data_IF_498634626301
#
_entry.id   IF_498634626301
#
_cell.length_a   1.000
_cell.length_b   1.000
_cell.length_c   1.000
_cell.angle_alpha   90.00
_cell.angle_beta   90.00
_cell.angle_gamma   90.00
#
_symmetry.space_group_name_H-M   'P 1'
#
loop_
_entity.id
_entity.type
_entity.pdbx_description
1 polymer ?
#
# COMPACT_ATOMS: atom_id res chain seq x y z
N UNK A 1 -23.61 -30.62 19.57
CA UNK A 1 -22.96 -30.43 20.72
C UNK A 1 -21.29 -30.08 20.52
N UNK A 2 -20.56 -28.91 20.35
CA UNK A 2 -21.26 -27.66 21.22
C UNK A 2 -19.79 -27.10 22.32
N UNK A 3 -19.00 -26.82 21.86
CA UNK A 3 -17.81 -25.62 23.35
C UNK A 3 -17.33 -24.79 22.22
N UNK A 4 -17.51 -23.38 22.10
CA UNK A 4 -17.43 -22.51 22.74
C UNK A 4 -16.00 -21.82 22.34
N UNK A 5 -15.50 -20.74 21.63
CA UNK A 5 -14.99 -19.52 22.07
C UNK A 5 -14.12 -18.93 22.07
N UNK A 6 -13.30 -17.73 21.85
CA UNK A 6 -13.53 -16.76 21.02
C UNK A 6 -12.40 -16.02 20.66
N UNK A 7 -12.40 -15.16 19.32
CA UNK A 7 -11.16 -13.92 19.04
C UNK A 7 -11.84 -12.68 20.21
N UNK A 8 -11.16 -11.51 20.45
CA UNK A 8 -10.61 -11.40 19.50
C UNK A 8 -8.90 -9.78 19.66
N UNK A 9 -8.80 -9.13 18.42
CA UNK A 9 -8.59 -7.76 17.98
C UNK A 9 -7.64 -7.06 19.59
N UNK A 10 -6.28 -5.86 19.47
CA UNK A 10 -6.17 -5.10 18.51
C UNK A 10 -4.81 -4.24 18.94
N UNK A 11 -4.49 -3.38 17.87
CA UNK A 11 -3.69 -2.43 17.75
C UNK A 11 -2.39 -1.90 18.32
N UNK A 12 -1.25 -1.39 17.56
CA UNK A 12 -0.42 -0.52 17.80
C UNK A 12 -1.10 0.99 18.09
N UNK A 13 0.08 2.01 18.41
CA UNK A 13 0.64 2.55 17.45
C UNK A 13 1.96 3.45 18.17
N UNK A 14 2.88 3.84 17.42
CA UNK A 14 4.31 4.60 17.62
C UNK A 14 4.19 5.60 18.56
N UNK A 15 5.52 5.91 19.22
CA UNK A 15 5.52 7.48 19.47
C UNK A 15 7.24 8.02 19.52
N UNK A 16 7.16 9.19 19.07
CA UNK A 16 8.46 9.80 19.12
C UNK A 16 8.07 11.19 20.06
N UNK A 17 9.40 11.50 20.42
CA UNK A 17 9.05 13.25 20.67
C UNK A 17 9.55 13.16 22.36
N UNK A 18 10.65 14.27 22.52
CA UNK A 18 10.26 15.55 23.79
C UNK A 18 11.10 15.34 24.72
N UNK A 19 12.26 16.83 24.69
CA UNK A 19 12.62 17.49 26.20
C UNK A 19 13.89 16.76 26.72
N UNK A 20 15.22 18.01 26.33
CA UNK A 20 16.17 18.29 27.66
C UNK A 20 15.51 19.06 29.11
N UNK A 21 15.91 18.42 30.32
CA UNK A 21 16.37 20.28 30.57
C UNK A 21 17.45 19.85 30.72
N UNK A 22 18.41 21.38 31.32
CA UNK A 22 19.86 21.50 31.66
C UNK A 22 20.19 21.13 32.97
N UNK A 23 21.67 21.33 33.10
CA UNK A 23 22.27 21.88 34.28
C UNK A 23 22.63 21.02 35.89
N UNK A 24 23.79 20.80 36.05
CA UNK A 24 24.63 21.63 37.02
C UNK A 24 25.70 20.55 37.03
N UNK A 25 26.86 20.91 37.43
CA UNK A 25 28.17 20.74 38.09
C UNK A 25 28.38 20.89 39.90
N UNK A 26 29.20 19.61 39.83
CA UNK A 26 30.93 19.66 40.99
C UNK A 26 31.71 19.25 40.45
N UNK A 27 32.53 20.25 41.29
CA UNK A 27 34.10 19.38 40.90
C UNK A 27 34.33 18.84 42.63
N UNK A 28 34.81 18.10 42.95
CA UNK A 28 35.97 17.55 44.33
C UNK A 28 36.47 16.45 43.70
N UNK A 29 38.18 16.45 43.34
CA UNK A 29 39.15 15.23 44.07
C UNK A 29 40.16 15.37 44.69
N UNK A 30 40.16 13.94 45.54
CA UNK A 30 41.32 13.48 46.17
C UNK A 30 41.04 12.30 47.38
N UNK A 31 40.54 11.63 46.40
CA UNK A 31 40.26 10.84 47.25
C UNK A 31 39.95 8.43 45.95
N UNK A 32 40.88 9.27 44.90
CA UNK A 32 41.53 8.40 44.09
C UNK A 32 42.54 6.93 44.20
N UNK A 33 43.53 7.18 44.61
CA UNK A 33 45.00 6.36 44.29
C UNK A 33 44.44 4.99 44.84
N UNK A 34 44.18 4.36 45.38
CA UNK A 34 44.30 3.01 45.79
C UNK A 34 42.96 1.87 44.61
N UNK A 35 42.07 3.00 44.01
CA UNK A 35 41.20 2.38 43.36
C UNK A 35 41.95 2.37 41.77
N UNK A 36 43.31 2.99 41.50
CA UNK A 36 43.60 3.53 40.30
C UNK A 36 44.61 1.79 40.15
N UNK A 37 45.61 1.83 41.33
CA UNK A 37 46.57 0.60 41.22
C UNK A 37 45.76 -0.91 41.13
N UNK A 38 44.14 -1.17 41.33
CA UNK A 38 43.67 -2.30 41.78
C UNK A 38 43.17 -2.37 39.88
N UNK A 39 42.72 -1.26 39.68
CA UNK A 39 41.97 -1.37 37.96
C UNK A 39 43.14 -1.61 37.06
N UNK A 40 44.49 -1.10 37.24
CA UNK A 40 45.48 -1.44 36.11
C UNK A 40 45.80 -3.18 37.00
N UNK A 41 45.66 -3.79 37.94
CA UNK A 41 46.22 -4.91 38.37
C UNK A 41 45.20 -5.54 37.52
N UNK A 42 43.96 -5.57 37.53
CA UNK A 42 43.12 -6.06 36.98
C UNK A 42 43.09 -6.71 35.58
N UNK A 43 43.60 -5.49 35.20
CA UNK A 43 43.64 -5.12 33.30
C UNK A 43 44.57 -6.30 32.84
N UNK A 44 45.80 -5.95 34.01
CA UNK A 44 46.67 -6.80 33.08
C UNK A 44 46.60 -8.39 33.22
N UNK A 45 45.89 -8.83 34.22
CA UNK A 45 45.31 -9.97 34.34
C UNK A 45 44.24 -10.76 33.53
N UNK A 46 43.14 -9.29 33.02
CA UNK A 46 42.56 -9.64 31.61
C UNK A 46 43.05 -9.90 30.73
N UNK A 47 44.15 -8.91 30.43
CA UNK A 47 44.95 -8.89 28.89
C UNK A 47 45.86 -10.09 28.66
N UNK A 48 45.92 -10.80 29.84
CA UNK A 48 47.46 -12.37 29.55
C UNK A 48 46.17 -13.06 29.62
N UNK A 49 44.99 -12.99 30.48
CA UNK A 49 43.80 -14.25 29.98
C UNK A 49 43.19 -14.39 28.37
N UNK A 50 43.16 -13.10 28.16
CA UNK A 50 42.69 -13.05 26.83
C UNK A 50 43.80 -13.55 25.68
N UNK A 51 44.83 -12.85 25.86
CA UNK A 51 46.19 -13.76 24.87
C UNK A 51 46.17 -15.18 25.07
N UNK A 52 46.47 -15.53 26.17
CA UNK A 52 46.66 -16.71 26.36
C UNK A 52 45.01 -17.66 25.54
N UNK A 53 44.01 -17.16 25.66
CA UNK A 53 42.83 -17.60 24.68
C UNK A 53 42.99 -17.59 23.12
N UNK A 54 43.46 -16.40 23.18
CA UNK A 54 43.28 -16.01 21.69
C UNK A 54 44.03 -17.02 21.11
N UNK A 55 45.65 -16.95 21.59
CA UNK A 55 46.45 -18.00 21.08
C UNK A 55 45.83 -19.40 20.82
N UNK A 56 45.21 -19.84 21.51
CA UNK A 56 45.36 -21.34 21.91
C UNK A 56 43.73 -21.35 20.94
N UNK A 57 42.99 -20.82 20.46
CA UNK A 57 41.72 -20.35 19.87
C UNK A 57 42.39 -20.34 18.29
N UNK A 58 43.67 -19.45 18.32
CA UNK A 58 44.05 -20.29 16.59
C UNK A 58 44.94 -21.10 16.49
N UNK A 59 45.36 -21.93 17.29
CA UNK A 59 45.89 -22.68 17.48
C UNK A 59 45.23 -24.00 16.96
N UNK A 60 43.58 -24.04 17.63
CA UNK A 60 42.64 -24.91 17.47
C UNK A 60 42.00 -24.60 15.98
N UNK A 61 42.05 -23.54 15.54
CA UNK A 61 41.49 -22.96 14.00
C UNK A 61 42.71 -23.88 12.76
N UNK A 62 43.90 -23.78 13.55
CA UNK A 62 45.09 -24.34 12.30
C UNK A 62 44.43 -25.85 12.45
N UNK A 63 44.86 -26.39 13.33
CA UNK A 63 44.59 -27.91 13.40
C UNK A 63 43.13 -28.16 12.75
N UNK A 64 42.26 -27.54 13.15
CA UNK A 64 40.97 -27.64 12.77
C UNK A 64 41.03 -27.53 10.84
N UNK A 65 41.40 -26.21 10.65
CA UNK A 65 41.66 -26.26 9.03
C UNK A 65 42.30 -27.04 8.34
N UNK A 66 43.96 -27.76 8.88
CA UNK A 66 44.46 -28.56 8.73
C UNK A 66 44.09 -29.86 8.21
N UNK A 67 43.25 -30.16 9.80
CA UNK A 67 41.85 -31.34 9.41
C UNK A 67 41.21 -32.05 8.11
N UNK A 68 40.83 -30.37 8.12
CA UNK A 68 38.99 -30.82 7.11
C UNK A 68 39.94 -30.48 5.44
N UNK A 69 40.97 -29.98 5.05
CA UNK A 69 41.91 -29.80 4.01
C UNK A 69 42.65 -31.52 3.79
N UNK A 70 42.62 -32.22 5.04
CA UNK A 70 43.28 -33.32 4.50
C UNK A 70 42.14 -34.49 3.97
N UNK A 71 40.93 -33.84 4.59
CA UNK A 71 39.55 -34.99 4.56
C UNK A 71 39.39 -34.55 2.71
N UNK A 72 39.24 -33.46 2.64
CA UNK A 72 38.93 -32.60 1.47
C UNK A 72 39.39 -33.58 0.24
N UNK A 73 40.87 -33.39 0.39
CA UNK A 73 41.65 -33.92 -0.57
C UNK A 73 40.98 -35.61 -1.22
N UNK A 74 41.08 -36.10 -0.14
CA UNK A 74 40.70 -37.96 -0.03
C UNK A 74 39.27 -37.82 -1.01
N UNK A 75 38.23 -37.18 -0.32
CA UNK A 75 37.04 -36.90 -1.14
C UNK A 75 36.77 -36.90 -2.66
N UNK A 76 37.80 -35.32 -2.52
CA UNK A 76 37.93 -35.11 -4.18
C UNK A 76 38.65 -36.06 -5.00
N UNK A 77 39.78 -36.77 -4.10
CA UNK A 77 40.16 -37.72 -4.96
C UNK A 77 38.84 -39.22 -5.64
N UNK A 78 38.24 -39.70 -4.56
CA UNK A 78 36.91 -40.42 -4.91
C UNK A 78 36.31 -39.98 -5.56
N UNK A 79 36.01 -38.48 -5.91
CA UNK A 79 34.65 -38.09 -6.70
C UNK A 79 35.34 -38.39 -8.17
N UNK A 80 36.36 -37.78 -8.44
CA UNK A 80 37.36 -38.04 -9.85
C UNK A 80 37.22 -39.25 -10.12
N UNK A 81 37.49 -40.24 -9.63
CA UNK A 81 37.49 -41.91 -9.74
C UNK A 81 36.12 -42.44 -9.94
N UNK A 82 35.03 -41.79 -9.45
CA UNK A 82 33.25 -41.78 -9.93
C UNK A 82 32.66 -41.05 -11.13
N UNK A 83 33.85 -40.29 -11.42
CA UNK A 83 33.46 -39.33 -12.40
C UNK A 83 34.09 -40.02 -14.04
N UNK A 84 34.65 -40.39 -14.23
CA UNK A 84 36.04 -41.53 -15.06
C UNK A 84 34.86 -42.94 -15.38
N UNK A 85 34.53 -43.51 -13.81
CA UNK A 85 33.46 -44.68 -14.44
C UNK A 85 31.95 -44.17 -15.17
N UNK A 86 31.79 -42.89 -14.83
CA UNK A 86 30.11 -42.62 -15.18
C UNK A 86 30.47 -42.47 -16.86
N UNK A 87 31.74 -41.84 -17.02
CA UNK A 87 32.24 -41.56 -18.22
C UNK A 87 32.39 -42.63 -19.17
N UNK A 88 33.11 -43.63 -18.99
CA UNK A 88 33.04 -45.12 -19.39
C UNK A 88 31.43 -46.09 -19.59
N UNK A 89 30.82 -45.80 -18.59
CA UNK A 89 29.31 -46.16 -18.92
C UNK A 89 28.63 -45.37 -20.03
N UNK A 90 28.77 -43.95 -19.92
CA UNK A 90 27.79 -43.22 -20.80
C UNK A 90 28.28 -43.79 -22.50
N UNK A 91 29.78 -43.64 -22.47
CA UNK A 91 30.60 -44.27 -23.72
C UNK A 91 29.43 -45.43 -24.42
N UNK A 92 29.94 -46.13 -23.75
CA UNK A 92 28.65 -47.76 -23.90
C UNK A 92 27.78 -47.35 -24.20
N UNK A 93 26.89 -46.47 -23.62
CA UNK A 93 25.24 -46.42 -23.89
C UNK A 93 25.30 -45.26 -25.36
N UNK A 94 26.57 -44.56 -25.34
CA UNK A 94 26.27 -43.86 -26.84
C UNK A 94 26.15 -44.34 -27.97
N UNK A 95 27.65 -45.82 -27.48
CA UNK A 95 27.58 -46.49 -28.66
C UNK A 95 26.88 -47.62 -29.47
N UNK A 96 25.76 -48.22 -28.46
CA UNK A 96 25.11 -48.40 -28.93
C UNK A 96 23.55 -47.48 -29.18
N UNK A 97 23.57 -46.58 -28.88
CA UNK A 97 22.15 -45.85 -29.35
C UNK A 97 22.73 -45.08 -30.88
N UNK A 98 23.83 -45.09 -31.33
CA UNK A 98 24.29 -44.79 -32.43
C UNK A 98 24.46 -45.48 -33.11
N UNK A 99 24.42 -47.00 -33.22
CA UNK A 99 24.64 -47.98 -33.41
C UNK A 99 23.76 -48.55 -34.32
N UNK A 100 21.84 -48.36 -33.48
CA UNK A 100 20.53 -48.72 -33.57
C UNK A 100 20.06 -47.58 -34.63
N UNK A 101 20.65 -46.09 -34.37
CA UNK A 101 20.30 -44.78 -35.66
C UNK A 101 20.88 -45.48 -36.87
N UNK A 102 22.45 -46.16 -37.11
CA UNK A 102 23.01 -46.30 -38.47
C UNK A 102 22.24 -47.89 -39.05
N UNK A 103 22.10 -48.64 -37.98
CA UNK A 103 20.94 -49.86 -38.26
C UNK A 103 19.77 -49.49 -38.83
N UNK A 104 18.77 -48.56 -38.29
CA UNK A 104 18.10 -47.60 -38.38
C UNK A 104 17.75 -46.85 -39.86
N UNK A 105 18.84 -46.43 -40.10
CA UNK A 105 19.66 -45.39 -41.46
C UNK A 105 19.52 -46.37 -42.66
N UNK A 106 20.09 -47.83 -42.53
CA UNK A 106 19.94 -48.78 -43.55
C UNK A 106 19.09 -49.40 -43.43
N UNK A 107 18.11 -49.77 -42.36
CA UNK A 107 16.71 -50.15 -42.94
C UNK A 107 15.82 -48.94 -44.03
N UNK A 108 16.13 -47.60 -43.66
CA UNK A 108 15.31 -46.31 -44.24
C UNK A 108 15.69 -46.20 -45.89
N UNK A 109 17.37 -46.80 -45.97
CA UNK A 109 17.47 -46.77 -47.33
C UNK A 109 17.56 -47.93 -47.99
N UNK A 110 16.81 -49.41 -47.23
CA UNK A 110 15.92 -50.49 -48.04
C UNK A 110 14.02 -50.44 -48.50
N UNK A 111 13.99 -49.04 -47.74
CA UNK A 111 12.02 -48.90 -48.05
C UNK A 111 11.97 -47.42 -48.02
N UNK A 112 12.26 -46.55 -49.04
CA UNK A 112 12.36 -45.50 -48.77
C UNK A 112 10.77 -44.80 -48.84
N UNK A 113 10.43 -45.29 -49.49
CA UNK A 113 9.12 -44.68 -49.37
C UNK A 113 8.11 -45.29 -48.61
N UNK A 114 8.21 -46.24 -47.90
CA UNK A 114 7.48 -46.44 -46.75
C UNK A 114 8.05 -45.61 -45.27
N UNK A 115 9.56 -45.52 -45.31
CA UNK A 115 10.30 -44.48 -44.25
C UNK A 115 9.55 -43.23 -44.75
N UNK A 116 9.65 -43.19 -45.77
CA UNK A 116 9.14 -41.29 -45.70
C UNK A 116 7.95 -40.78 -45.37
N UNK A 117 6.76 -41.76 -45.67
CA UNK A 117 5.29 -41.63 -45.35
C UNK A 117 5.69 -42.07 -43.71
N UNK A 118 6.51 -42.62 -42.97
CA UNK A 118 6.13 -42.79 -41.60
C UNK A 118 6.71 -41.65 -40.66
N UNK A 119 8.14 -41.16 -41.57
CA UNK A 119 8.78 -40.01 -41.25
C UNK A 119 8.10 -38.60 -41.30
N UNK A 120 7.29 -38.51 -42.21
CA UNK A 120 6.25 -37.28 -42.62
C UNK A 120 5.01 -37.46 -41.62
N UNK A 121 4.19 -38.39 -41.45
CA UNK A 121 2.85 -38.18 -40.48
C UNK A 121 3.93 -38.13 -39.30
N UNK A 122 4.91 -38.78 -38.89
CA UNK A 122 5.32 -38.62 -37.46
C UNK A 122 5.64 -37.41 -37.37
N UNK A 123 6.39 -36.50 -38.25
CA UNK A 123 6.95 -35.38 -38.32
C UNK A 123 5.67 -34.12 -38.10
N UNK A 124 4.79 -34.31 -38.58
CA UNK A 124 3.24 -34.10 -38.46
C UNK A 124 2.37 -34.17 -37.27
N UNK A 125 3.06 -34.96 -36.65
CA UNK A 125 2.35 -35.17 -34.87
C UNK A 125 3.87 -34.77 -34.38
N UNK A 126 4.23 -34.40 -34.32
CA UNK A 126 5.76 -34.09 -33.33
C UNK A 126 5.77 -32.84 -33.13
N UNK A 127 5.49 -32.21 -34.52
CA UNK A 127 5.78 -30.58 -34.80
C UNK A 127 4.21 -29.67 -34.19
N UNK A 128 4.59 -28.96 -33.19
CA UNK A 128 3.59 -28.46 -32.67
C UNK A 128 2.75 -27.44 -33.32
N UNK A 129 2.82 -27.21 -34.44
CA UNK A 129 1.75 -26.37 -35.24
C UNK A 129 0.80 -27.15 -36.13
N UNK A 130 1.71 -28.15 -36.85
CA UNK A 130 0.66 -28.94 -37.80
C UNK A 130 -0.58 -29.53 -36.35
N UNK A 131 0.07 -30.37 -35.57
CA UNK A 131 -0.83 -30.58 -34.32
C UNK A 131 -2.14 -29.60 -33.93
N UNK A 132 -2.05 -28.40 -33.66
CA UNK A 132 -2.98 -27.61 -32.97
C UNK A 132 -3.57 -27.16 -34.27
N UNK A 133 -3.35 -27.13 -35.37
CA UNK A 133 -4.12 -26.62 -37.02
C UNK A 133 -5.10 -27.73 -36.97
N UNK A 134 -4.90 -29.25 -37.38
CA UNK A 134 -5.46 -29.68 -37.19
C UNK A 134 -6.70 -30.20 -35.93
N UNK A 135 -6.01 -30.23 -35.07
CA UNK A 135 -6.94 -29.98 -33.70
C UNK A 135 -8.37 -29.15 -33.62
N UNK A 136 -7.96 -27.85 -33.82
CA UNK A 136 -9.08 -26.33 -34.10
C UNK A 136 -9.51 -26.70 -35.23
N UNK A 137 -8.74 -27.34 -36.74
CA UNK A 137 -9.81 -27.58 -37.63
C UNK A 137 -10.92 -28.67 -37.53
N UNK A 138 -10.55 -29.58 -36.96
CA UNK A 138 -11.60 -30.80 -36.73
C UNK A 138 -12.68 -30.26 -35.83
N UNK A 139 -12.27 -29.70 -34.20
CA UNK A 139 -13.20 -29.05 -34.11
C UNK A 139 -13.98 -27.96 -34.51
N UNK A 140 -13.78 -27.37 -35.21
CA UNK A 140 -14.63 -26.23 -36.04
C UNK A 140 -15.72 -26.98 -37.50
N UNK A 141 -15.29 -28.39 -37.83
CA UNK A 141 -15.86 -29.10 -38.37
C UNK A 141 -17.16 -29.87 -37.91
N UNK A 142 -16.84 -29.96 -36.50
CA UNK A 142 -17.58 -30.84 -35.50
C UNK A 142 -18.43 -29.89 -34.46
N UNK A 143 -18.15 -28.66 -35.23
CA UNK A 143 -19.23 -27.07 -34.42
C UNK A 143 -20.57 -27.30 -35.90
N UNK A 144 -21.82 -27.54 -35.29
CA UNK A 144 -23.13 -27.15 -36.23
C UNK A 144 -22.96 -26.28 -36.23
N UNK A 145 -23.56 -25.32 -37.41
CA UNK A 145 -23.75 -24.49 -37.70
C UNK A 145 -25.45 -23.41 -36.98
N UNK A 146 -26.41 -24.62 -36.76
CA UNK A 146 -27.26 -24.29 -36.11
C UNK A 146 -26.93 -24.10 -34.29
N UNK A 147 -26.26 -24.85 -33.62
CA UNK A 147 -25.67 -24.63 -32.27
C UNK A 147 -25.41 -23.11 -32.40
N UNK A 148 -24.28 -22.61 -33.14
CA UNK A 148 -23.74 -21.30 -32.96
C UNK A 148 -24.99 -20.61 -33.04
N UNK A 149 -25.71 -20.93 -34.13
CA UNK A 149 -27.10 -19.77 -34.38
C UNK A 149 -28.20 -19.64 -33.21
N UNK A 150 -28.34 -20.61 -32.57
CA UNK A 150 -28.34 -20.48 -31.19
C UNK A 150 -28.36 -20.42 -29.82
N UNK A 151 -26.75 -20.10 -29.97
CA UNK A 151 -26.24 -19.59 -28.87
C UNK A 151 -26.25 -17.99 -29.48
N UNK A 152 -26.08 -17.59 -30.37
CA UNK A 152 -26.26 -16.05 -31.13
C UNK A 152 -27.53 -15.65 -30.78
N UNK A 153 -28.30 -16.27 -30.77
CA UNK A 153 -29.69 -15.77 -30.39
C UNK A 153 -30.24 -15.83 -29.43
N UNK A 154 -29.42 -16.56 -28.02
CA UNK A 154 -29.68 -16.52 -26.85
C UNK A 154 -28.52 -15.36 -26.09
N UNK A 155 -27.53 -15.37 -26.58
CA UNK A 155 -26.46 -14.17 -26.35
C UNK A 155 -27.12 -12.55 -26.59
N UNK A 156 -28.10 -12.95 -27.56
CA UNK A 156 -28.66 -11.50 -28.17
C UNK A 156 -29.84 -11.02 -27.30
N UNK A 157 -30.76 -12.27 -26.85
CA UNK A 157 -32.00 -12.23 -25.88
C UNK A 157 -31.63 -11.62 -24.53
N UNK A 158 -30.71 -12.22 -23.83
CA UNK A 158 -29.68 -11.94 -22.79
C UNK A 158 -29.36 -10.14 -22.59
N UNK A 159 -28.47 -9.94 -24.03
CA UNK A 159 -28.13 -8.50 -24.02
C UNK A 159 -29.11 -7.29 -24.03
N UNK A 160 -30.22 -8.40 -24.71
CA UNK A 160 -31.52 -6.94 -24.54
C UNK A 160 -32.25 -6.63 -23.59
N UNK A 161 -32.46 -7.92 -22.78
CA UNK A 161 -33.07 -7.98 -21.17
C UNK A 161 -31.97 -6.68 -20.11
N UNK A 162 -30.67 -7.14 -20.40
CA UNK A 162 -29.87 -6.33 -19.73
C UNK A 162 -30.28 -4.74 -20.13
N UNK A 163 -30.36 -4.06 -21.65
CA UNK A 163 -30.33 -3.23 -22.04
C UNK A 163 -31.39 -2.62 -21.79
N UNK A 164 -32.60 -3.00 -21.73
CA UNK A 164 -33.97 -3.36 -20.97
C UNK A 164 -34.05 -2.65 -19.33
N UNK A 165 -33.19 -3.23 -18.63
CA UNK A 165 -33.15 -3.10 -17.12
C UNK A 165 -32.67 -1.63 -17.17
N UNK A 166 -31.08 -1.38 -18.03
CA UNK A 166 -30.74 -0.06 -17.56
C UNK A 166 -30.88 0.86 -18.29
N UNK A 167 -32.12 0.93 -19.20
CA UNK A 167 -33.03 1.81 -19.55
C UNK A 167 -34.20 2.17 -18.60
N UNK A 168 -34.49 1.21 -18.00
CA UNK A 168 -35.50 1.28 -16.98
C UNK A 168 -34.66 2.01 -15.67
N UNK A 169 -33.51 1.98 -15.47
CA UNK A 169 -33.13 2.55 -14.23
C UNK A 169 -32.36 3.88 -14.52
N UNK A 170 -31.96 4.22 -15.60
CA UNK A 170 -31.63 5.04 -16.08
C UNK A 170 -32.79 6.04 -16.41
N UNK A 171 -34.11 5.59 -16.79
CA UNK A 171 -35.01 6.60 -16.65
C UNK A 171 -35.55 7.52 -15.33
N UNK A 172 -34.91 6.32 -13.99
CA UNK A 172 -35.44 6.33 -12.68
C UNK A 172 -34.50 7.16 -12.22
N UNK A 173 -33.43 7.18 -13.09
CA UNK A 173 -32.19 8.54 -12.15
C UNK A 173 -32.17 9.01 -12.83
N UNK A 174 -32.65 9.69 -13.89
CA UNK A 174 -32.58 10.65 -14.57
C UNK A 174 -33.87 11.68 -13.93
N UNK A 175 -35.21 10.76 -13.66
CA UNK A 175 -35.96 11.79 -12.81
C UNK A 175 -35.66 12.00 -11.43
N UNK A 176 -35.00 11.33 -10.87
CA UNK A 176 -34.64 11.83 -9.48
C UNK A 176 -33.77 12.70 -9.51
N UNK A 177 -32.80 12.28 -10.51
CA UNK A 177 -31.53 13.69 -10.17
C UNK A 177 -32.26 15.30 -11.15
N UNK A 178 -33.12 14.80 -11.88
CA UNK A 178 -34.16 16.46 -12.49
C UNK A 178 -34.66 17.07 -11.18
N UNK A 179 -35.20 16.26 -10.12
CA UNK A 179 -35.99 16.51 -9.12
C UNK A 179 -34.93 17.02 -7.96
N UNK A 180 -34.01 16.49 -7.80
CA UNK A 180 -32.91 16.90 -6.85
C UNK A 180 -32.26 18.12 -7.33
N UNK A 181 -32.15 18.43 -8.66
CA UNK A 181 -31.33 19.53 -9.55
C UNK A 181 -32.86 21.09 -9.09
N UNK A 182 -33.76 21.12 -9.39
CA UNK A 182 -34.88 21.42 -9.10
C UNK A 182 -35.05 22.04 -7.39
N UNK A 183 -34.73 21.12 -6.69
CA UNK A 183 -34.95 21.16 -5.13
C UNK A 183 -33.98 22.05 -4.33
N UNK A 184 -32.48 21.38 -5.61
CA UNK A 184 -31.02 22.41 -4.98
C UNK A 184 -31.27 23.83 -5.49
N UNK A 185 -31.98 24.29 -6.88
CA UNK A 185 -31.83 25.59 -7.11
C UNK A 185 -32.95 26.29 -6.45
N UNK A 186 -33.88 25.51 -6.22
CA UNK A 186 -34.93 26.62 -5.18
C UNK A 186 -34.33 26.40 -3.60
N UNK A 187 -33.62 25.41 -3.24
CA UNK A 187 -32.67 26.07 -1.81
C UNK A 187 -31.84 26.68 -2.11
N UNK A 188 -30.98 27.11 -3.20
CA UNK A 188 -29.93 28.18 -3.74
C UNK A 188 -30.56 29.71 -3.66
N UNK A 189 -31.61 29.31 -3.66
CA UNK A 189 -31.91 30.74 -3.78
C UNK A 189 -32.60 31.17 -2.66
N UNK A 190 -33.44 30.18 -1.65
CA UNK A 190 -33.77 31.08 -0.32
C UNK A 190 -32.40 31.19 0.50
N UNK A 191 -31.27 30.20 0.46
CA UNK A 191 -30.37 30.59 0.75
C UNK A 191 -29.22 32.09 0.31
N UNK A 192 -29.55 32.12 -0.58
CA UNK A 192 -29.26 33.60 -1.26
C UNK A 192 -30.06 34.79 -0.56
N UNK A 193 -31.25 34.41 -0.22
CA UNK A 193 -32.19 35.14 -0.36
C UNK A 193 -32.17 35.67 1.89
N UNK A 194 -32.01 34.36 2.45
CA UNK A 194 -31.49 34.22 3.57
C UNK A 194 -30.14 35.27 3.91
N UNK A 195 -29.31 35.07 2.99
CA UNK A 195 -27.79 35.04 3.48
C UNK A 195 -27.67 37.16 3.03
N UNK A 196 -29.17 37.34 2.21
CA UNK A 196 -28.82 39.14 2.22
C UNK A 196 -29.55 39.58 3.79
N UNK A 197 -30.57 38.78 3.81
CA UNK A 197 -31.47 39.29 5.17
C UNK A 197 -30.30 39.59 6.27
N UNK A 198 -29.33 38.59 6.48
CA UNK A 198 -28.40 38.52 7.29
C UNK A 198 -27.59 39.54 7.26
N UNK A 199 -26.95 39.99 6.11
CA UNK A 199 -26.21 40.91 5.75
C UNK A 199 -26.52 42.22 6.23
N UNK A 200 -28.07 42.44 5.76
CA UNK A 200 -28.63 43.82 6.14
C UNK A 200 -28.45 43.54 7.81
N UNK A 201 -29.04 42.52 8.65
CA UNK A 201 -28.50 42.49 9.89
C UNK A 201 -27.40 42.90 10.35
N UNK A 202 -26.15 42.49 9.81
CA UNK A 202 -24.98 42.55 10.17
C UNK A 202 -24.81 43.88 9.57
N UNK A 203 -25.35 44.77 8.99
CA UNK A 203 -25.17 46.17 8.50
C UNK A 203 -26.08 47.20 9.18
N UNK A 204 -26.66 46.84 9.71
CA UNK A 204 -27.51 47.04 11.56
C UNK A 204 -26.74 47.30 12.58
N UNK A 205 -26.15 46.24 12.72
CA UNK A 205 -25.73 45.91 14.08
C UNK A 205 -24.66 46.32 14.05
N UNK A 206 -23.66 46.63 12.85
CA UNK A 206 -22.33 47.34 12.73
C UNK A 206 -23.14 48.80 13.06
N UNK A 207 -23.65 49.64 12.60
CA UNK A 207 -24.50 51.03 12.81
C UNK A 207 -24.28 51.34 14.20
N UNK A 208 -25.51 49.64 14.93
CA UNK A 208 -25.62 50.14 16.14
C UNK A 208 -24.07 50.34 17.26
N UNK A 209 -23.34 49.37 16.40
CA UNK A 209 -22.06 49.25 17.86
C UNK A 209 -21.33 50.21 17.34
N UNK A 210 -21.01 51.15 16.41
CA UNK A 210 -21.41 52.25 15.91
C UNK A 210 -21.76 53.55 16.88
N UNK A 211 -22.55 53.58 17.15
CA UNK A 211 -23.28 54.55 18.03
C UNK A 211 -22.96 54.47 19.24
N UNK A 212 -23.27 52.80 20.11
CA UNK A 212 -22.83 52.79 21.13
C UNK A 212 -21.68 52.97 21.78
N UNK A 213 -20.55 52.71 20.82
CA UNK A 213 -18.87 53.08 20.77
C UNK A 213 -18.90 54.78 20.69
N UNK A 214 -19.52 55.28 19.94
CA UNK A 214 -19.59 56.80 20.05
C UNK A 214 -19.93 57.16 21.33
N UNK A 215 -21.17 56.96 21.80
CA UNK A 215 -21.85 57.40 22.92
C UNK A 215 -20.47 57.47 24.48
N UNK A 216 -20.27 55.96 23.91
CA UNK A 216 -19.64 55.22 25.30
C UNK A 216 -18.05 56.36 25.33
N UNK A 217 -17.38 56.60 24.16
CA UNK A 217 -16.06 57.79 23.89
C UNK A 217 -16.82 58.98 25.00
N UNK A 218 -18.00 59.75 24.51
CA UNK A 218 -18.87 60.51 25.00
C UNK A 218 -18.80 60.89 26.42
N UNK A 219 -19.19 59.47 27.17
CA UNK A 219 -19.65 59.41 28.11
C UNK A 219 -18.42 59.30 29.08
N UNK A 220 -16.94 58.84 28.28
CA UNK A 220 -15.65 58.66 28.83
C UNK A 220 -15.31 59.71 29.12
N UNK A 221 -15.78 61.38 28.63
CA UNK A 221 -15.39 62.59 29.43
C UNK A 221 -15.75 63.16 30.61
N UNK A 222 -17.27 62.51 30.70
CA UNK A 222 -17.94 63.22 32.15
C UNK A 222 -17.54 62.42 33.25
N UNK A 223 -17.21 63.66 34.31
CA UNK A 223 -16.66 62.77 35.58
C UNK A 223 -17.41 62.51 36.48
N UNK A 224 -19.04 62.45 36.18
CA UNK A 224 -19.84 62.55 37.08
C UNK A 224 -20.19 60.90 37.37
N UNK A 225 -20.81 60.16 38.59
CA UNK A 225 -21.22 58.99 38.79
C UNK A 225 -22.68 58.48 38.08
N UNK A 226 -23.46 59.42 37.86
CA UNK A 226 -24.23 59.05 36.64
C UNK A 226 -23.38 58.07 35.56
N UNK A 227 -22.54 59.02 34.66
CA UNK A 227 -22.50 58.25 33.29
C UNK A 227 -21.64 57.58 33.64
N UNK A 228 -21.21 56.93 34.61
CA UNK A 228 -20.72 55.72 35.17
C UNK A 228 -21.28 54.06 35.25
N UNK A 229 -23.07 54.45 35.31
CA UNK A 229 -23.82 53.73 35.06
C UNK A 229 -24.41 53.46 32.88
N UNK A 230 -24.44 54.59 33.04
CA UNK A 230 -24.58 54.70 31.40
C UNK A 230 -23.11 54.37 30.74
N UNK A 231 -22.10 54.16 30.96
CA UNK A 231 -20.92 53.66 30.23
C UNK A 231 -20.82 51.98 30.62
N UNK A 232 -21.23 51.46 31.68
CA UNK A 232 -21.67 50.11 31.72
C UNK A 232 -22.80 49.63 30.65
N UNK A 233 -24.00 49.87 31.17
CA UNK A 233 -24.49 49.96 29.82
C UNK A 233 -24.87 50.03 28.00
N UNK A 234 -23.89 50.74 28.35
CA UNK A 234 -23.75 51.03 26.50
C UNK A 234 -22.71 50.12 26.08
N UNK A 235 -21.20 50.08 27.13
CA UNK A 235 -20.03 48.75 26.93
C UNK A 235 -21.13 47.42 26.61
N UNK A 236 -22.07 47.10 27.41
CA UNK A 236 -22.34 45.90 27.15
C UNK A 236 -23.43 45.96 25.97
N UNK A 237 -24.36 47.00 25.72
CA UNK A 237 -25.00 47.27 24.67
C UNK A 237 -23.58 46.48 22.78
N UNK A 238 -22.74 47.43 23.65
CA UNK A 238 -22.09 47.40 21.85
C UNK A 238 -21.25 46.07 22.60
N UNK A 239 -21.09 44.72 23.59
CA UNK A 239 -20.22 43.93 23.16
C UNK A 239 -21.28 43.08 22.61
N UNK A 240 -23.04 43.31 23.05
CA UNK A 240 -23.55 42.43 22.60
C UNK A 240 -24.06 42.43 21.26
N UNK A 241 -24.03 43.21 20.45
CA UNK A 241 -24.13 44.20 19.61
C UNK A 241 -22.99 43.04 18.30
N UNK A 242 -21.38 43.36 18.76
CA UNK A 242 -20.26 42.95 18.21
C UNK A 242 -20.50 41.51 18.11
N UNK A 243 -20.92 40.67 19.35
CA UNK A 243 -20.85 39.25 19.55
C UNK A 243 -22.17 38.96 18.27
N UNK A 244 -23.12 39.31 18.21
CA UNK A 244 -24.26 39.48 17.33
C UNK A 244 -23.49 39.30 15.85
N UNK A 245 -23.11 40.32 15.68
CA UNK A 245 -22.77 40.74 14.10
C UNK A 245 -21.86 39.47 13.72
N UNK A 246 -20.50 39.10 14.62
CA UNK A 246 -19.59 38.19 14.36
C UNK A 246 -19.97 36.42 14.42
N UNK A 247 -21.01 36.55 14.73
CA UNK A 247 -21.96 34.88 15.01
C UNK A 247 -22.59 34.97 13.53
N UNK A 248 -23.49 36.19 13.06
CA UNK A 248 -24.34 35.92 11.88
C UNK A 248 -23.11 36.28 10.67
N UNK A 249 -21.96 37.12 10.92
CA UNK A 249 -20.84 37.17 9.97
C UNK A 249 -20.11 35.49 9.33
N UNK A 250 -20.10 34.39 10.66
CA UNK A 250 -19.59 33.47 10.43
C UNK A 250 -20.60 32.63 9.61
N UNK A 251 -22.18 32.74 9.63
CA UNK A 251 -23.07 32.20 9.11
C UNK A 251 -23.27 32.53 7.49
N UNK A 252 -22.72 33.81 7.62
CA UNK A 252 -22.83 34.21 6.01
C UNK A 252 -21.25 33.76 4.82
N UNK A 253 -20.67 33.55 6.05
CA UNK A 253 -19.10 32.87 5.81
C UNK A 253 -19.47 31.10 5.32
N UNK A 254 -20.28 30.72 5.59
CA UNK A 254 -21.29 29.38 5.32
C UNK A 254 -21.62 29.49 4.06
N UNK A 255 -22.47 30.32 4.06
CA UNK A 255 -23.17 30.39 2.87
C UNK A 255 -22.25 30.70 1.99
N UNK A 256 -21.43 31.78 2.00
CA UNK A 256 -20.63 31.59 0.60
C UNK A 256 -19.23 30.47 0.35
N UNK A 257 -18.83 29.83 1.40
CA UNK A 257 -18.79 28.65 1.39
C UNK A 257 -18.83 27.71 0.19
N UNK A 258 -20.45 27.89 0.40
CA UNK A 258 -21.28 26.55 -0.41
C UNK A 258 -21.01 27.04 -2.25
N UNK A 259 -20.28 28.31 -2.13
CA UNK A 259 -20.21 29.17 -3.64
C UNK A 259 -21.53 29.69 -3.71
N UNK A 260 -22.33 30.14 -2.85
CA UNK A 260 -23.68 31.15 -3.25
C UNK A 260 -22.86 32.60 -2.55
N UNK A 261 -23.21 33.48 -3.75
CA UNK A 261 -22.64 35.12 -3.75
C UNK A 261 -24.23 35.60 -2.73
N UNK A 262 -23.76 36.14 -1.46
CA UNK A 262 -24.32 37.01 -0.94
C UNK A 262 -24.63 38.13 -1.36
#
# INVERSE_FOLDING_TARGET
>A
MATTTAEPSDAGPSLQSGAHPTSSTPKTLDETTPFVDYAVQQAQLYQKAFNDALDSAVEYSKSRLSQIRSTSSAHSQQFLGALHDLKSDYNAYEELLFGKIKEGVHIASSHPIITCGAAASLSFVVLKRPRRFMYYNALRLFVSEEALIKRATLQVGELRQVIESIKAESEKLEKRALHAEEEFLRGRTKLRQAGKQIQSVIQSAYKIERKARGLKDILGDLPKREASHFRSQVSKLASEAKNERNTLTKEVSKISNYGISV
#
